data_IF_398822535544
#
_entry.id   IF_398822535544
#
_cell.length_a   1.000
_cell.length_b   1.000
_cell.length_c   1.000
_cell.angle_alpha   90.00
_cell.angle_beta   90.00
_cell.angle_gamma   90.00
#
_symmetry.space_group_name_H-M   'P 1'
#
loop_
_entity.id
_entity.type
_entity.pdbx_description
1 polymer ?
#
# COMPACT_ATOMS: atom_id res chain seq x y z
N UNK A 1 -4.86 6.75 4.22
CA UNK A 1 -5.18 7.51 4.07
C UNK A 1 -4.34 7.99 2.45
N UNK A 2 -5.62 9.15 2.19
CA UNK A 2 -4.47 9.36 0.78
C UNK A 2 -3.69 10.76 1.31
N UNK A 3 -2.73 10.88 0.45
CA UNK A 3 -1.70 12.30 0.20
C UNK A 3 -0.45 10.95 0.54
N UNK A 4 -0.24 10.12 0.51
CA UNK A 4 0.92 9.29 0.92
C UNK A 4 1.72 9.32 -0.15
N UNK A 5 1.29 9.42 -1.79
CA UNK A 5 2.04 9.15 -2.83
C UNK A 5 2.94 10.65 -2.61
N UNK A 6 2.63 11.86 -2.68
CA UNK A 6 3.61 12.65 -3.04
C UNK A 6 4.28 12.85 -1.53
N UNK A 7 3.96 12.80 -0.33
CA UNK A 7 4.63 12.69 1.10
C UNK A 7 5.42 11.18 1.16
N UNK A 8 5.33 10.10 0.29
CA UNK A 8 5.89 9.13 0.91
C UNK A 8 7.76 9.36 1.07
N UNK A 9 8.15 8.62 2.23
CA UNK A 9 9.70 9.14 2.18
C UNK A 9 10.24 8.14 2.87
N UNK A 10 11.59 7.73 2.91
CA UNK A 10 12.13 7.02 3.48
C UNK A 10 11.34 4.93 3.26
N UNK A 11 11.35 3.99 4.52
CA UNK A 11 10.64 2.86 3.92
C UNK A 11 9.79 2.97 3.98
N UNK A 12 8.49 4.30 3.68
CA UNK A 12 7.39 3.97 3.41
C UNK A 12 7.23 4.05 2.02
N UNK A 13 8.14 4.64 1.02
CA UNK A 13 8.73 4.71 -0.12
C UNK A 13 8.23 3.43 -1.02
N UNK A 14 8.75 2.58 -0.12
CA UNK A 14 8.63 0.74 -0.83
C UNK A 14 7.37 0.34 -1.47
N UNK A 15 6.27 1.44 -0.29
CA UNK A 15 4.62 0.94 -0.60
C UNK A 15 4.18 1.74 -1.43
N UNK A 16 4.35 3.06 -1.32
CA UNK A 16 3.37 4.17 -1.84
C UNK A 16 3.96 4.88 -2.91
N UNK A 17 5.48 5.23 -2.77
CA UNK A 17 5.61 5.72 -4.33
C UNK A 17 7.82 5.68 -4.13
N UNK A 18 8.30 4.55 -4.74
CA UNK A 18 9.71 4.63 -4.73
C UNK A 18 10.01 5.53 -5.31
N UNK A 19 10.17 6.62 -5.54
CA UNK A 19 10.88 8.10 -5.42
C UNK A 19 10.94 8.53 -4.08
N UNK A 20 10.23 8.26 -2.96
CA UNK A 20 9.64 8.69 -2.06
C UNK A 20 11.17 8.18 -0.57
N UNK A 21 11.78 6.99 -1.32
CA UNK A 21 13.55 6.37 -0.97
C UNK A 21 14.22 7.13 -0.88
N UNK A 22 14.15 8.11 -2.17
CA UNK A 22 15.32 9.21 -2.10
C UNK A 22 15.50 10.16 -0.93
N UNK A 23 14.51 9.83 -0.71
CA UNK A 23 14.34 10.80 1.08
C UNK A 23 15.15 10.21 2.27
N UNK A 24 15.68 8.99 2.15
CA UNK A 24 15.77 8.22 3.42
C UNK A 24 17.41 8.99 3.66
N UNK A 25 17.51 9.63 4.74
CA UNK A 25 18.89 9.89 5.75
C UNK A 25 19.74 8.61 5.66
N UNK A 26 19.68 7.81 6.01
CA UNK A 26 20.59 6.65 6.57
C UNK A 26 19.79 5.17 6.54
N UNK A 27 20.11 4.32 7.14
CA UNK A 27 19.39 2.86 7.52
C UNK A 27 17.90 3.11 8.01
N UNK A 28 16.92 2.87 7.49
CA UNK A 28 14.88 2.92 7.60
C UNK A 28 15.05 1.72 7.82
N UNK A 29 13.63 1.07 8.37
CA UNK A 29 12.58 -0.01 8.31
C UNK A 29 11.28 0.36 8.57
N UNK A 30 10.48 -0.47 7.87
CA UNK A 30 8.54 0.12 7.90
C UNK A 30 8.20 -1.36 8.61
N UNK A 31 7.36 -1.60 9.19
CA UNK A 31 6.56 -2.58 9.17
C UNK A 31 5.20 -2.04 9.38
N UNK A 32 4.10 -2.91 9.02
CA UNK A 32 2.45 -2.45 8.92
C UNK A 32 1.50 -3.76 9.14
N UNK A 33 0.79 -3.45 9.66
CA UNK A 33 -0.58 -4.51 9.97
C UNK A 33 -2.10 -4.02 9.70
N UNK A 34 -2.51 -4.06 8.61
CA UNK A 34 -3.82 -4.30 8.03
C UNK A 34 -5.35 -5.19 8.52
N UNK A 35 -5.84 -4.85 9.45
CA UNK A 35 -7.17 -5.55 9.28
C UNK A 35 -7.92 -5.50 8.66
N UNK A 36 -8.48 -6.32 7.73
CA UNK A 36 -9.17 -5.84 6.58
C UNK A 36 -10.58 -6.74 6.89
N UNK A 37 -11.28 -6.75 5.72
CA UNK A 37 -12.79 -7.52 5.91
C UNK A 37 -12.71 -8.62 6.33
N UNK A 38 -13.79 -9.71 6.33
CA UNK A 38 -13.60 -10.78 6.56
C UNK A 38 -12.50 -11.84 6.98
N UNK A 39 -11.62 -11.49 8.15
CA UNK A 39 -10.90 -11.82 8.92
C UNK A 39 -9.48 -12.23 7.57
N UNK A 40 -9.86 -11.12 6.54
CA UNK A 40 -8.20 -11.24 5.94
C UNK A 40 -7.33 -10.07 6.81
N UNK A 41 -6.36 -10.61 6.44
CA UNK A 41 -4.85 -9.58 7.18
C UNK A 41 -3.72 -9.48 6.19
N UNK A 42 -3.09 -8.23 6.84
CA UNK A 42 -2.50 -8.11 5.21
C UNK A 42 -0.93 -7.51 6.25
N UNK A 43 -0.40 -7.89 6.02
CA UNK A 43 1.30 -7.39 6.40
C UNK A 43 2.52 -6.97 5.48
N UNK A 44 3.18 -5.81 5.94
CA UNK A 44 3.99 -5.29 5.27
C UNK A 44 4.79 -5.33 5.90
N UNK A 45 6.52 -5.78 5.66
CA UNK A 45 7.73 -5.10 6.24
C UNK A 45 8.65 -4.43 5.18
N UNK A 46 9.66 -3.32 5.60
CA UNK A 46 10.52 -3.00 5.04
C UNK A 46 11.68 -2.54 5.19
N UNK A 47 13.33 -2.82 5.00
CA UNK A 47 14.36 -1.97 5.03
C UNK A 47 14.82 -1.27 3.62
N UNK A 48 15.48 -0.11 3.80
CA UNK A 48 16.40 0.44 2.92
C UNK A 48 17.24 1.41 3.84
N UNK A 49 18.41 1.25 2.66
CA UNK A 49 19.79 1.83 3.12
C UNK A 49 20.14 2.88 2.02
N UNK A 50 21.18 3.67 1.99
CA UNK A 50 21.68 4.27 1.12
C UNK A 50 22.56 3.83 0.34
N UNK A 51 22.88 4.03 -1.10
CA UNK A 51 23.80 2.97 -2.26
C UNK A 51 23.48 3.45 -3.33
N UNK A 52 24.59 3.79 -3.48
CA UNK A 52 25.08 3.86 -5.12
C UNK A 52 24.21 5.32 -5.58
N UNK A 53 24.97 6.42 -4.69
CA UNK A 53 24.09 7.35 -4.93
C UNK A 53 22.55 7.63 -4.68
N UNK A 54 22.25 7.13 -4.21
CA UNK A 54 20.25 6.93 -4.04
C UNK A 54 20.06 5.53 -2.54
N UNK A 55 19.29 5.51 -2.57
CA UNK A 55 18.63 4.63 -2.04
C UNK A 55 17.95 3.60 -2.27
N UNK A 56 18.50 2.28 -1.74
CA UNK A 56 17.90 0.50 -1.95
C UNK A 56 16.77 0.42 -1.05
N UNK A 57 16.34 -0.29 -1.29
CA UNK A 57 14.69 -0.82 -0.57
C UNK A 57 14.54 -2.56 -0.84
N UNK A 58 14.35 -2.78 0.42
CA UNK A 58 13.81 -4.46 -0.11
C UNK A 58 12.50 -4.45 1.01
N UNK A 59 11.90 -4.63 0.23
CA UNK A 59 10.34 -4.84 1.46
C UNK A 59 9.23 -5.99 1.00
N UNK A 60 8.86 -6.62 1.37
CA UNK A 60 7.88 -7.73 1.83
C UNK A 60 6.57 -7.49 2.51
N UNK A 61 5.14 -8.13 1.52
CA UNK A 61 4.12 -7.47 1.84
C UNK A 61 3.05 -9.03 1.69
N UNK A 62 2.38 -9.65 2.40
CA UNK A 62 1.77 -10.89 2.38
C UNK A 62 0.48 -10.14 2.78
N UNK A 63 -0.99 -11.32 2.42
CA UNK A 63 -1.91 -10.56 2.62
C UNK A 63 -2.19 -12.23 2.90
N UNK A 64 -3.36 -12.25 4.25
CA UNK A 64 -4.12 -13.72 4.32
C UNK A 64 -5.48 -13.73 4.07
N UNK A 65 -5.98 -14.41 3.46
CA UNK A 65 -7.73 -14.03 3.21
C UNK A 65 -8.63 -15.05 4.14
N UNK A 66 -7.82 -15.62 5.13
CA UNK A 66 -7.98 -16.95 6.50
C UNK A 66 -8.54 -18.24 5.62
N UNK A 67 -9.57 -18.91 6.35
CA UNK A 67 -9.56 -20.04 6.19
C UNK A 67 -11.49 -20.39 5.16
N UNK A 68 -11.24 -20.85 4.20
CA UNK A 68 -12.99 -20.87 3.22
C UNK A 68 -12.64 -22.73 3.60
N UNK A 69 -13.89 -22.45 3.55
CA UNK A 69 -15.04 -23.85 3.40
C UNK A 69 -14.90 -24.44 2.03
N UNK A 70 -14.46 -25.84 1.83
CA UNK A 70 -14.91 -26.11 1.02
C UNK A 70 -16.64 -27.20 0.82
N UNK A 71 -17.33 -27.15 -0.55
CA UNK A 71 -18.31 -28.15 -0.99
C UNK A 71 -17.73 -28.65 -2.24
N UNK A 72 -18.50 -29.94 -2.13
CA UNK A 72 -18.59 -30.76 -2.97
C UNK A 72 -19.20 -32.06 -3.01
N UNK A 73 -19.13 -32.42 -4.41
CA UNK A 73 -19.71 -34.05 -4.21
C UNK A 73 -19.17 -34.71 -4.03
N UNK A 74 -19.96 -35.68 -2.86
CA UNK A 74 -19.27 -37.05 -2.25
C UNK A 74 -19.88 -38.34 -2.61
N UNK A 75 -19.22 -39.55 -3.04
CA UNK A 75 -20.11 -40.88 -3.17
C UNK A 75 -20.17 -41.40 -2.23
N UNK A 76 -21.66 -41.40 -1.55
CA UNK A 76 -22.53 -42.28 -0.28
C UNK A 76 -23.19 -43.31 -0.63
N UNK A 77 -22.79 -44.75 -0.35
CA UNK A 77 -23.47 -45.78 -1.22
C UNK A 77 -23.88 -45.97 -2.69
N UNK A 78 -23.13 -45.44 -3.04
CA UNK A 78 -22.81 -45.45 -4.61
C UNK A 78 -23.79 -44.51 -5.69
N UNK A 79 -24.42 -43.44 -4.50
CA UNK A 79 -24.83 -42.08 -4.86
C UNK A 79 -23.95 -40.91 -4.67
N UNK A 80 -23.81 -39.91 -5.30
CA UNK A 80 -23.50 -38.79 -5.46
C UNK A 80 -24.23 -37.71 -4.54
N UNK A 81 -23.66 -37.21 -2.92
CA UNK A 81 -24.43 -36.24 -2.80
C UNK A 81 -23.50 -34.90 -2.46
N UNK A 82 -24.09 -33.96 -2.90
CA UNK A 82 -23.75 -32.49 -2.40
C UNK A 82 -23.67 -32.36 -1.15
N UNK A 83 -22.04 -32.73 -0.59
CA UNK A 83 -21.97 -32.24 0.96
C UNK A 83 -21.29 -30.61 1.10
N UNK A 84 -21.82 -29.74 1.74
CA UNK A 84 -21.26 -28.66 2.38
C UNK A 84 -20.10 -28.92 3.22
N UNK A 85 -19.07 -28.14 3.27
CA UNK A 85 -17.74 -28.09 4.19
C UNK A 85 -17.46 -29.51 4.75
N UNK A 86 -16.92 -29.95 3.54
CA UNK A 86 -16.17 -31.37 3.47
C UNK A 86 -14.78 -30.95 4.43
N UNK A 87 -13.81 -29.98 3.93
CA UNK A 87 -12.50 -29.80 3.90
C UNK A 87 -12.27 -28.35 4.31
N UNK A 88 -11.38 -27.78 4.64
CA UNK A 88 -10.77 -26.40 4.70
C UNK A 88 -9.78 -25.95 4.01
N UNK A 89 -9.95 -24.97 2.89
CA UNK A 89 -8.64 -24.09 2.55
C UNK A 89 -8.10 -22.86 2.85
N UNK A 90 -6.88 -22.48 2.22
CA UNK A 90 -6.03 -21.39 2.90
C UNK A 90 -6.25 -20.73 1.49
N UNK A 91 -6.12 -19.39 1.68
CA UNK A 91 -5.82 -18.09 0.32
C UNK A 91 -4.51 -17.37 0.71
N UNK A 92 -3.81 -16.89 0.29
CA UNK A 92 -2.66 -16.11 0.93
C UNK A 92 -1.71 -15.50 -0.60
N UNK A 93 -1.69 -14.11 -0.88
CA UNK A 93 -0.63 -13.28 -0.98
C UNK A 93 0.25 -13.09 -1.18
N UNK A 94 1.34 -13.13 -1.83
CA UNK A 94 2.41 -12.48 -1.04
C UNK A 94 3.24 -11.96 -2.30
N UNK A 95 4.10 -10.58 -1.95
CA UNK A 95 4.99 -9.98 -3.36
C UNK A 95 6.48 -9.60 -2.29
N UNK A 96 7.57 -10.12 -3.10
CA UNK A 96 9.01 -9.62 -2.60
C UNK A 96 8.96 -8.62 -3.26
N UNK A 97 9.58 -7.50 -3.30
CA UNK A 97 10.25 -6.19 -3.65
C UNK A 97 11.80 -5.70 -3.60
N UNK A 98 12.11 -5.13 -4.44
CA UNK A 98 13.66 -4.59 -4.75
C UNK A 98 13.31 -3.19 -5.23
N UNK A 99 13.77 -2.39 -4.80
CA UNK A 99 13.37 -0.75 -5.12
C UNK A 99 14.62 -0.16 -5.10
N UNK A 100 14.72 1.05 -5.86
CA UNK A 100 15.90 1.96 -5.86
C UNK A 100 14.98 3.19 -6.09
N UNK A 101 15.81 4.23 -5.36
CA UNK A 101 14.97 5.84 -5.65
C UNK A 101 16.13 6.71 -5.75
N UNK A 102 16.35 8.15 -6.24
CA UNK A 102 17.38 8.74 -5.46
C UNK A 102 16.57 10.40 -6.70
N UNK A 103 17.52 11.40 -5.82
CA UNK A 103 16.92 12.65 -6.38
C UNK A 103 17.67 12.81 -7.93
N UNK A 104 17.61 13.48 -8.82
CA UNK A 104 18.24 14.36 -9.91
C UNK A 104 18.26 15.71 -9.81
N UNK A 105 17.08 16.20 -9.01
CA UNK A 105 18.17 17.85 -8.84
C UNK A 105 17.63 17.48 -7.28
N UNK A 106 18.12 19.03 -6.52
CA UNK A 106 17.45 19.36 -5.07
C UNK A 106 15.55 19.02 -4.57
N UNK A 107 15.00 19.13 -5.98
CA UNK A 107 13.38 19.21 -6.04
C UNK A 107 12.76 17.99 -6.37
N UNK A 108 13.65 17.19 -7.37
CA UNK A 108 13.14 16.07 -8.10
C UNK A 108 13.92 15.00 -7.89
N UNK A 109 12.88 14.10 -7.31
CA UNK A 109 13.36 12.18 -7.05
C UNK A 109 12.59 12.00 -8.25
N UNK A 110 13.40 10.15 -8.12
CA UNK A 110 12.38 9.23 -9.31
C UNK A 110 12.69 7.65 -8.48
N UNK A 111 12.16 6.92 -8.62
CA UNK A 111 12.36 5.75 -8.51
C UNK A 111 11.62 4.67 -9.00
N UNK A 112 12.40 3.43 -9.14
CA UNK A 112 11.65 2.43 -9.36
C UNK A 112 11.43 1.06 -8.39
N UNK A 113 10.55 0.31 -8.87
CA UNK A 113 10.69 -1.04 -8.25
C UNK A 113 10.20 -2.21 -8.74
N UNK A 114 11.19 -3.56 -8.70
CA UNK A 114 10.94 -4.84 -9.09
C UNK A 114 10.06 -5.64 -8.13
N UNK A 115 9.07 -6.25 -8.48
CA UNK A 115 8.16 -7.38 -7.67
C UNK A 115 8.20 -8.64 -7.99
N UNK A 116 8.19 -9.88 -7.44
CA UNK A 116 7.56 -11.11 -7.52
C UNK A 116 6.81 -11.10 -6.85
N UNK A 117 5.48 -11.10 -7.40
CA UNK A 117 4.10 -11.73 -7.00
C UNK A 117 3.89 -13.28 -6.50
N UNK A 118 3.22 -13.85 -5.74
CA UNK A 118 2.64 -15.16 -5.70
C UNK A 118 1.34 -15.28 -5.06
N UNK A 119 0.54 -15.89 -5.67
CA UNK A 119 -1.07 -15.82 -5.65
C UNK A 119 -1.23 -17.25 -5.25
N UNK A 120 -1.75 -17.93 -3.95
CA UNK A 120 -1.81 -19.22 -3.42
C UNK A 120 -3.30 -19.50 -3.47
N UNK A 121 -3.83 -20.37 -3.39
CA UNK A 121 -5.40 -21.16 -3.34
C UNK A 121 -5.25 -22.06 -3.00
N UNK A 122 -5.62 -22.61 -2.19
CA UNK A 122 -5.52 -24.80 -1.89
C UNK A 122 -4.15 -24.85 -2.24
N UNK A 123 -4.58 -25.72 -3.26
CA UNK A 123 -3.09 -26.38 -3.93
C UNK A 123 -2.40 -25.67 -5.25
N UNK A 124 -3.29 -25.06 -5.66
CA UNK A 124 -2.85 -23.97 -6.72
C UNK A 124 -1.71 -22.66 -6.30
N UNK A 125 -1.08 -22.65 -7.17
CA UNK A 125 -0.10 -21.28 -7.26
C UNK A 125 0.51 -20.82 -8.56
N UNK A 126 -0.02 -19.65 -8.52
CA UNK A 126 0.46 -18.43 -9.65
C UNK A 126 1.57 -17.44 -9.62
N UNK A 127 2.58 -17.20 -9.90
CA UNK A 127 3.37 -16.31 -9.92
C UNK A 127 3.90 -15.62 -10.93
N UNK A 128 3.82 -14.26 -10.79
CA UNK A 128 4.86 -12.87 -11.59
C UNK A 128 5.26 -12.17 -11.50
N UNK A 129 5.54 -10.82 -12.57
CA UNK A 129 6.54 -10.18 -12.34
C UNK A 129 5.64 -8.31 -12.27
N UNK A 130 5.75 -7.66 -11.09
CA UNK A 130 5.50 -6.51 -11.34
C UNK A 130 6.38 -5.26 -11.63
N UNK A 131 6.07 -4.13 -11.48
CA UNK A 131 6.80 -2.81 -11.89
C UNK A 131 6.27 -1.88 -10.93
N UNK A 132 7.01 -1.20 -10.91
CA UNK A 132 6.20 0.65 -10.40
C UNK A 132 7.38 1.56 -10.84
N UNK A 133 7.09 2.85 -10.91
CA UNK A 133 7.29 3.45 -11.49
C UNK A 133 7.12 5.00 -10.73
N UNK A 134 7.77 5.67 -10.13
CA UNK A 134 7.11 6.66 -9.09
C UNK A 134 8.22 8.08 -9.82
N UNK A 135 7.74 9.27 -9.20
CA UNK A 135 8.12 10.67 -9.03
C UNK A 135 7.55 11.23 -8.02
N UNK A 136 8.36 11.90 -7.43
CA UNK A 136 7.77 13.27 -6.38
C UNK A 136 8.78 14.44 -7.01
N UNK A 137 8.35 15.72 -6.91
CA UNK A 137 8.46 17.20 -7.13
C UNK A 137 8.44 18.11 -5.94
N UNK A 138 9.39 19.17 -5.45
CA UNK A 138 9.16 19.72 -4.23
C UNK A 138 8.92 21.19 -5.49
N UNK A 139 8.03 22.08 -5.50
CA UNK A 139 8.08 23.25 -5.97
C UNK A 139 8.48 24.33 -5.62
N UNK A 140 9.12 24.09 -3.74
CA UNK A 140 9.64 25.54 -3.06
C UNK A 140 8.70 26.17 -2.77
N UNK A 141 7.44 25.84 -3.19
CA UNK A 141 6.27 27.00 -2.85
C UNK A 141 5.15 26.17 -1.74
N UNK A 142 5.46 26.99 -0.46
CA UNK A 142 4.36 26.68 0.53
C UNK A 142 4.58 25.09 1.11
N UNK A 143 5.70 24.94 0.85
CA UNK A 143 5.99 23.20 0.92
C UNK A 143 5.10 22.29 -0.05
N UNK A 144 4.85 22.64 -0.99
CA UNK A 144 3.45 21.71 -1.83
C UNK A 144 4.56 21.37 -2.84
N UNK A 145 4.59 19.52 -2.56
CA UNK A 145 4.76 18.51 -2.90
C UNK A 145 4.16 18.00 -4.03
N UNK A 146 4.51 17.66 -4.93
CA UNK A 146 3.52 16.26 -5.70
C UNK A 146 4.03 15.31 -6.11
N UNK A 147 3.28 14.14 -6.33
CA UNK A 147 3.82 12.99 -6.74
C UNK A 147 2.73 12.19 -7.32
N UNK A 148 3.61 11.10 -8.30
CA UNK A 148 2.53 10.86 -9.17
C UNK A 148 3.29 9.10 -9.67
N UNK A 149 2.74 8.03 -9.16
CA UNK A 149 3.53 6.49 -9.79
C UNK A 149 2.39 6.05 -10.53
N UNK A 150 3.06 4.95 -11.02
CA UNK A 150 1.86 3.77 -11.52
C UNK A 150 2.70 2.35 -11.32
N UNK A 151 1.75 1.79 -10.26
CA UNK A 151 2.03 0.71 -9.72
C UNK A 151 1.90 -0.68 -10.25
N UNK A 152 2.17 -1.78 -9.61
CA UNK A 152 2.08 -3.05 -10.85
C UNK A 152 1.81 -3.21 -12.10
N UNK A 153 2.31 -2.70 -12.96
CA UNK A 153 2.50 -2.63 -14.26
C UNK A 153 3.52 -4.06 -14.52
N UNK A 154 3.06 -4.71 -15.41
CA UNK A 154 4.07 -6.03 -15.96
C UNK A 154 3.52 -7.03 -16.78
N UNK A 155 3.89 -7.82 -17.64
CA UNK A 155 3.09 -8.92 -17.68
C UNK A 155 1.97 -9.64 -17.84
N UNK A 156 1.21 -9.88 -18.64
CA UNK A 156 0.20 -11.30 -17.80
C UNK A 156 0.75 -12.12 -17.55
N UNK A 157 0.12 -12.58 -15.96
CA UNK A 157 0.50 -14.33 -15.49
C UNK A 157 -0.40 -15.29 -16.18
N UNK A 158 0.18 -16.51 -16.91
CA UNK A 158 -0.66 -16.99 -16.98
C UNK A 158 -0.98 -18.25 -16.28
N UNK A 159 -1.86 -18.65 -16.10
CA UNK A 159 -2.29 -19.77 -15.42
C UNK A 159 -1.25 -21.00 -15.72
N UNK A 160 -1.39 -22.08 -14.64
CA UNK A 160 -0.57 -22.69 -14.51
C UNK A 160 -1.50 -24.12 -15.78
N UNK A 161 -2.35 -24.56 -15.48
CA UNK A 161 -3.13 -25.04 -16.35
C UNK A 161 -3.46 -24.92 -17.86
N UNK A 162 -3.06 -25.64 -19.02
CA UNK A 162 -3.21 -25.11 -20.19
C UNK A 162 -4.27 -25.31 -21.18
N UNK A 163 -5.57 -25.53 -19.95
CA UNK A 163 -6.78 -25.12 -20.37
C UNK A 163 -7.26 -24.27 -20.25
N UNK A 164 -6.73 -23.16 -19.62
CA UNK A 164 -7.73 -21.92 -19.56
C UNK A 164 -7.07 -20.80 -20.07
N UNK A 165 -8.14 -20.46 -21.27
CA UNK A 165 -7.62 -19.56 -21.83
C UNK A 165 -7.31 -17.81 -21.36
N UNK A 166 -7.56 -17.55 -20.07
CA UNK A 166 -7.69 -16.45 -18.74
C UNK A 166 -6.24 -16.13 -18.68
N UNK A 167 -5.28 -15.44 -19.28
CA UNK A 167 -4.11 -14.70 -18.74
C UNK A 167 -4.39 -13.51 -17.74
N UNK A 168 -4.04 -13.55 -16.24
CA UNK A 168 -4.40 -12.46 -15.45
C UNK A 168 -3.44 -11.25 -15.38
N UNK A 169 -3.99 -9.92 -16.28
CA UNK A 169 -3.30 -8.62 -16.08
C UNK A 169 -2.92 -8.08 -14.41
N UNK A 170 -1.72 -8.02 -13.97
CA UNK A 170 -1.38 -7.32 -12.82
C UNK A 170 -2.23 -6.35 -12.22
N UNK A 171 -3.21 -6.26 -11.23
CA UNK A 171 -4.09 -4.88 -10.95
C UNK A 171 -3.21 -3.15 -11.28
N UNK A 172 -2.86 -2.72 -12.17
CA UNK A 172 -1.95 -1.62 -12.40
C UNK A 172 -2.94 -0.30 -11.82
N UNK A 173 -2.10 0.16 -11.37
CA UNK A 173 -2.35 1.61 -10.75
C UNK A 173 -1.96 2.65 -10.85
N UNK A 174 -2.98 3.85 -11.29
CA UNK A 174 -2.36 4.96 -11.11
C UNK A 174 -2.69 5.91 -10.16
N UNK A 175 -1.59 6.73 -9.60
CA UNK A 175 -1.64 7.53 -8.24
C UNK A 175 -0.71 8.40 -8.43
N UNK A 176 -1.78 10.19 -8.10
CA UNK A 176 -1.35 11.00 -8.60
C UNK A 176 -1.50 11.86 -7.18
N UNK A 177 -0.70 12.95 -6.26
CA UNK A 177 -1.07 13.50 -5.20
C UNK A 177 -0.41 14.44 -5.63
N UNK A 178 -1.30 15.82 -4.36
CA UNK A 178 -0.46 16.83 -4.25
C UNK A 178 -0.76 17.83 -2.60
N UNK A 179 0.15 17.39 -1.58
CA UNK A 179 0.33 17.95 -0.69
C UNK A 179 1.09 19.52 -0.36
N UNK A 180 0.85 20.41 0.42
CA UNK A 180 1.47 21.78 1.05
C UNK A 180 0.77 21.83 2.01
N UNK A 181 1.25 23.19 3.07
CA UNK A 181 1.65 23.46 3.74
C UNK A 181 0.30 24.50 4.22
N UNK A 182 -0.80 24.30 4.79
CA UNK A 182 -1.77 24.99 4.84
C UNK A 182 -1.86 26.28 5.89
N UNK A 183 -1.08 26.32 7.07
CA UNK A 183 -0.84 26.78 7.66
C UNK A 183 0.14 26.16 9.20
N UNK A 184 1.19 27.01 9.90
CA UNK A 184 1.60 26.48 10.77
C UNK A 184 3.40 26.46 10.15
N UNK A 185 4.25 25.73 11.12
CA UNK A 185 5.15 24.99 10.50
C UNK A 185 5.56 23.87 11.33
N UNK A 186 6.74 23.18 10.96
CA UNK A 186 6.79 21.83 11.32
C UNK A 186 6.51 21.02 13.42
N UNK A 187 6.66 22.69 14.36
CA UNK A 187 5.99 21.91 15.63
C UNK A 187 4.85 22.01 15.88
N UNK A 188 3.92 23.05 15.44
CA UNK A 188 2.35 23.56 15.02
C UNK A 188 2.08 23.37 13.68
N UNK A 189 1.47 22.47 12.92
CA UNK A 189 1.21 23.02 11.22
C UNK A 189 -0.07 22.31 11.17
N UNK A 190 -0.84 22.48 9.83
CA UNK A 190 -1.74 22.10 9.18
C UNK A 190 -1.11 21.77 7.96
N UNK A 191 -1.11 20.86 7.25
CA UNK A 191 -0.61 19.93 6.18
C UNK A 191 -2.21 19.91 5.57
N UNK A 192 -2.14 20.26 4.38
CA UNK A 192 -3.57 19.58 3.40
C UNK A 192 -2.88 19.34 1.87
N UNK A 193 -3.84 18.12 1.10
CA UNK A 193 -3.32 17.51 0.18
C UNK A 193 -5.21 16.97 -0.55
N UNK A 194 -4.52 16.78 -1.86
CA UNK A 194 -5.20 15.63 -2.66
C UNK A 194 -4.50 14.37 -2.88
N UNK A 195 -5.65 13.08 -3.27
CA UNK A 195 -4.69 11.98 -3.77
C UNK A 195 -5.82 11.61 -4.79
N UNK A 196 -5.58 11.29 -6.02
CA UNK A 196 -6.62 10.73 -6.79
C UNK A 196 -5.88 9.54 -7.36
N UNK A 197 -6.53 8.10 -7.12
CA UNK A 197 -6.62 7.35 -7.95
C UNK A 197 -6.62 6.30 -8.42
N UNK A 198 -6.57 5.84 -9.37
CA UNK A 198 -7.05 4.92 -10.70
C UNK A 198 -6.34 3.61 -10.89
N UNK A 199 -7.83 2.59 -10.63
CA UNK A 199 -7.10 1.35 -10.77
C UNK A 199 -7.88 0.98 -12.09
N UNK A 200 -6.77 0.15 -13.45
CA UNK A 200 -7.30 -0.37 -14.72
C UNK A 200 -8.75 -0.69 -14.78
N UNK A 201 -9.45 -1.61 -13.57
CA UNK A 201 -10.80 -1.82 -13.67
C UNK A 201 -11.48 -1.32 -12.48
N UNK A 202 -11.54 -0.06 -11.97
CA UNK A 202 -12.49 0.37 -11.08
C UNK A 202 -12.40 1.92 -11.64
N UNK A 203 -13.44 2.21 -10.79
CA UNK A 203 -13.89 4.09 -10.96
C UNK A 203 -12.63 4.74 -10.08
N UNK A 204 -12.38 5.69 -10.61
CA UNK A 204 -11.55 7.02 -9.99
C UNK A 204 -11.81 7.44 -8.87
N UNK A 205 -11.05 7.13 -8.14
CA UNK A 205 -11.20 7.74 -6.73
C UNK A 205 -10.31 8.89 -6.38
N UNK A 206 -11.23 9.40 -5.69
CA UNK A 206 -10.55 10.92 -5.03
C UNK A 206 -10.43 11.11 -3.23
N UNK A 207 -9.23 11.37 -2.98
CA UNK A 207 -9.13 11.46 -1.35
C UNK A 207 -8.92 13.13 -0.85
N UNK A 208 -9.35 13.55 -0.06
CA UNK A 208 -9.18 15.12 0.21
C UNK A 208 -8.54 14.36 1.57
N UNK A 209 -7.50 15.23 2.01
CA UNK A 209 -6.47 14.42 3.80
C UNK A 209 -5.86 15.74 4.09
N UNK A 210 -6.43 15.84 5.32
CA UNK A 210 -5.45 17.05 6.37
C UNK A 210 -4.54 15.97 7.84
N UNK A 211 -3.43 16.63 7.45
CA UNK A 211 -2.02 16.21 8.70
C UNK A 211 -2.08 17.56 9.63
N UNK A 212 -2.18 16.98 10.64
CA UNK A 212 -1.90 18.34 11.85
C UNK A 212 -1.13 17.70 12.80
N UNK A 213 0.54 18.27 12.63
CA UNK A 213 1.28 18.13 13.91
C UNK A 213 1.46 18.84 14.90
N UNK A 214 1.58 18.30 15.91
CA UNK A 214 1.33 18.81 17.73
C UNK A 214 2.79 18.83 17.95
N UNK A 215 3.59 19.80 18.98
CA UNK A 215 4.90 19.73 19.41
C UNK A 215 5.69 18.99 18.38
N UNK A 216 5.73 19.07 17.06
CA UNK A 216 6.23 18.57 16.49
C UNK A 216 6.65 16.60 16.24
N UNK A 217 6.09 16.10 17.08
CA UNK A 217 5.98 14.91 17.41
C UNK A 217 4.60 14.38 16.85
N UNK A 218 3.32 14.61 17.65
CA UNK A 218 2.10 13.81 17.57
C UNK A 218 1.65 14.18 16.16
N UNK A 219 0.49 13.48 15.15
CA UNK A 219 0.58 13.71 14.08
C UNK A 219 -1.40 13.10 14.36
N UNK A 220 -2.03 14.17 13.85
CA UNK A 220 -3.72 13.91 13.95
C UNK A 220 -3.74 14.04 12.30
N UNK A 221 -4.44 12.71 11.96
CA UNK A 221 -5.20 12.86 10.41
C UNK A 221 -6.15 12.18 10.34
N UNK A 222 -6.83 12.88 9.61
CA UNK A 222 -8.33 13.21 8.66
C UNK A 222 -8.07 12.84 7.00
N UNK A 223 -9.14 12.25 6.60
CA UNK A 223 -9.24 12.31 5.25
C UNK A 223 -10.56 11.77 4.59
N UNK A 224 -10.97 12.33 3.74
CA UNK A 224 -12.43 12.25 3.24
C UNK A 224 -12.33 11.22 1.51
N UNK A 225 -12.39 10.44 1.30
CA UNK A 225 -12.88 9.79 -0.30
C UNK A 225 -14.38 9.96 -0.79
N UNK A 226 -13.77 10.21 -2.05
CA UNK A 226 -15.07 10.44 -2.97
C UNK A 226 -14.97 9.23 -3.98
N UNK A 227 -16.32 8.59 -4.38
CA UNK A 227 -15.85 7.76 -5.78
C UNK A 227 -15.68 6.28 -5.44
N UNK A 228 -15.74 5.79 -3.73
CA UNK A 228 -15.34 4.49 -3.36
C UNK A 228 -17.56 4.17 -2.98
N UNK A 229 -17.57 2.76 -3.23
CA UNK A 229 -19.05 2.53 -2.69
C UNK A 229 -19.08 1.66 -1.35
N UNK A 230 -18.06 0.93 -1.18
CA UNK A 230 -17.48 0.02 -0.17
C UNK A 230 -17.34 0.60 1.03
N UNK A 231 -16.09 1.77 0.86
CA UNK A 231 -15.84 2.25 1.96
C UNK A 231 -16.70 3.84 2.03
N UNK A 232 -17.23 4.11 4.00
CA UNK A 232 -17.64 5.24 4.37
C UNK A 232 -16.47 6.39 3.61
N UNK A 233 -16.80 7.91 3.23
CA UNK A 233 -15.62 8.87 2.50
C UNK A 233 -14.75 8.95 3.71
N UNK A 234 -15.00 8.52 5.60
CA UNK A 234 -14.18 9.13 6.34
C UNK A 234 -13.30 8.16 7.15
N UNK A 235 -11.73 8.46 6.93
CA UNK A 235 -10.87 7.91 8.12
C UNK A 235 -9.90 8.98 8.53
N UNK A 236 -9.77 8.30 9.51
CA UNK A 236 -9.37 9.06 11.29
C UNK A 236 -7.83 8.24 11.34
N UNK A 237 -6.85 8.81 12.17
CA UNK A 237 -5.37 8.29 12.16
C UNK A 237 -4.86 9.95 13.14
N UNK A 238 -4.02 9.03 13.93
CA UNK A 238 -3.21 9.69 15.18
C UNK A 238 -1.73 8.40 15.30
N UNK A 239 -0.44 9.03 15.23
CA UNK A 239 0.66 9.07 15.21
C UNK A 239 1.91 9.50 16.13
N UNK A 240 2.81 9.01 16.23
CA UNK A 240 3.81 9.79 17.18
C UNK A 240 5.07 9.50 16.55
N UNK A 241 6.07 10.59 16.45
CA UNK A 241 7.06 10.29 15.63
C UNK A 241 8.34 11.29 16.69
N UNK A 242 9.26 10.32 17.50
CA UNK A 242 10.46 10.60 18.18
C UNK A 242 11.42 10.18 18.22
N UNK A 243 12.52 10.70 17.98
CA UNK A 243 13.57 9.59 17.84
C UNK A 243 14.43 9.06 16.81
N UNK A 244 13.26 9.27 15.66
CA UNK A 244 13.88 8.38 14.88
C UNK A 244 12.52 7.43 14.27
N UNK A 245 11.57 7.10 15.34
CA UNK A 245 11.09 6.01 15.48
C UNK A 245 9.60 6.52 15.42
N UNK A 246 8.88 5.92 14.39
CA UNK A 246 7.01 6.19 13.95
C UNK A 246 6.17 4.98 14.43
N UNK A 247 5.46 5.50 15.62
CA UNK A 247 3.98 4.89 15.38
C UNK A 247 2.95 5.58 15.04
N UNK A 248 1.89 4.77 14.46
CA UNK A 248 0.99 5.13 13.58
C UNK A 248 -0.26 4.22 13.94
N UNK A 249 -1.44 4.66 14.21
CA UNK A 249 -3.04 3.79 14.31
C UNK A 249 -3.87 4.72 12.97
N UNK A 250 -4.25 4.20 12.28
CA UNK A 250 -5.37 4.57 11.28
C UNK A 250 -6.67 3.91 11.60
N UNK A 251 -8.17 4.32 11.24
CA UNK A 251 -9.19 3.85 10.94
C UNK A 251 -9.56 4.43 9.81
N UNK A 252 -10.33 3.29 9.00
CA UNK A 252 -11.57 3.31 8.12
C UNK A 252 -12.90 3.22 8.23
N UNK A 253 -13.64 3.81 7.86
CA UNK A 253 -14.97 3.34 8.46
C UNK A 253 -15.64 2.49 6.94
N UNK A 254 -16.50 1.40 7.56
CA UNK A 254 -17.19 0.54 6.39
C UNK A 254 -18.41 0.87 6.23
N UNK A 255 -18.99 1.00 5.31
CA UNK A 255 -20.51 0.93 4.90
C UNK A 255 -21.49 0.10 5.75
N UNK A 256 -20.50 -1.46 5.37
CA UNK A 256 -21.96 -2.66 5.62
C UNK A 256 -20.84 -3.52 6.11
N UNK A 257 -19.37 -3.05 6.64
CA UNK A 257 -18.67 -4.01 8.00
C UNK A 257 -17.73 -2.84 9.05
N UNK A 258 -17.23 -3.98 9.46
CA UNK A 258 -16.01 -3.25 10.98
C UNK A 258 -14.96 -2.42 10.02
N UNK A 259 -14.94 -1.48 11.10
CA UNK A 259 -13.36 -0.41 10.56
C UNK A 259 -12.44 -1.31 10.57
N UNK A 260 -12.07 -0.49 9.55
CA UNK A 260 -10.57 -1.31 9.09
C UNK A 260 -9.32 -0.60 9.60
N UNK A 261 -8.86 -1.43 10.74
CA UNK A 261 -8.10 -1.00 11.38
C UNK A 261 -6.17 -1.23 10.56
N UNK A 262 -5.80 0.39 11.24
CA UNK A 262 -4.31 0.07 10.27
C UNK A 262 -3.25 0.60 11.84
N UNK A 263 -2.25 -0.37 11.91
CA UNK A 263 -0.84 -0.24 12.63
C UNK A 263 0.56 -0.45 11.62
N UNK A 264 1.39 1.03 11.84
CA UNK A 264 2.38 0.96 11.45
C UNK A 264 3.81 1.29 12.56
N UNK A 265 4.97 0.84 12.37
CA UNK A 265 5.87 0.92 12.94
C UNK A 265 7.39 1.09 11.83
N UNK A 266 7.82 2.91 11.70
CA UNK A 266 9.08 2.78 11.41
C UNK A 266 10.37 3.22 12.14
N UNK A 267 11.16 2.99 11.70
CA UNK A 267 12.67 3.77 12.08
C UNK A 267 13.08 4.48 11.02
N UNK A 268 14.12 5.88 11.38
CA UNK A 268 15.21 5.72 10.24
C UNK A 268 16.09 6.87 11.19
N UNK A 269 17.18 5.83 10.83
CA UNK A 269 18.37 6.87 11.35
C UNK A 269 18.80 8.43 10.41
#
# INVERSE_FOLDING_TARGET
MGGLVAQAAGAEGLYWNPAGLAKAGGLGFNAGMTQWLVETSYMNAGVVMPMAGGVLGVGFVSVDYGDFMKAGWQEVSGSYVFKPNIETFTASDNALQVSYGRFLSDKFSIGGSAKMVSENIDDASLSGLAFDVGTQFNTGYRNLQLGAVISNFGPAIDPVEEDTESSLAPPMTFSFGAVGQAFGDESMGLVAGINVVKLSDMAQRIAVNGEMTVAGMIKIRGSYTLGDLVQDALSFGAGINMAGISVNVAMTQMVAFDPVMRFSLGYQL
#
